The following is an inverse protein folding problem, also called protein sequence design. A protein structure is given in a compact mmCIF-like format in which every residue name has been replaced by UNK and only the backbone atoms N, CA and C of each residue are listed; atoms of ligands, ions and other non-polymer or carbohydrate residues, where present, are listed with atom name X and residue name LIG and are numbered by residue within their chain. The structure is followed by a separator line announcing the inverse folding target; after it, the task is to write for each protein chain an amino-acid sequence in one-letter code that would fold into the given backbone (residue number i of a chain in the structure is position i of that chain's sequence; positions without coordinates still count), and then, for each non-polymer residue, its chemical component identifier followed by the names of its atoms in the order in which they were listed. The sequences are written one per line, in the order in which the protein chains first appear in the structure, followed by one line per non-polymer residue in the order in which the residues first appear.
data_IF_494384519645
#
_entry.id   IF_494384519645
#
_cell.length_a   1.000
_cell.length_b   1.000
_cell.length_c   1.000
_cell.angle_alpha   90.00
_cell.angle_beta   90.00
_cell.angle_gamma   90.00
#
_symmetry.space_group_name_H-M   'P 1'
#
loop_
_entity.id
_entity.type
_entity.pdbx_description
1 polymer ?
#
# COMPACT_ATOMS: atom_id res chain seq x y z
N UNK A 1 0.54 -4.73 4.12
CA UNK A 1 -0.19 -4.72 2.51
C UNK A 1 -1.12 -3.18 2.60
N UNK A 2 -0.94 -2.14 1.63
CA UNK A 2 -1.48 -0.52 1.56
C UNK A 2 -2.94 -1.22 0.63
N UNK A 3 -4.08 -0.51 2.04
CA UNK A 3 -5.39 -0.99 1.84
C UNK A 3 -6.09 0.74 1.76
N UNK A 4 -7.22 0.75 0.66
CA UNK A 4 -7.80 2.19 0.81
C UNK A 4 -9.54 1.61 1.32
N UNK A 5 -10.49 2.63 2.01
CA UNK A 5 -11.35 2.69 2.37
C UNK A 5 -12.47 3.07 1.14
N UNK A 6 -13.27 2.03 0.82
CA UNK A 6 -14.07 2.43 0.00
C UNK A 6 -15.05 2.98 0.22
N UNK A 7 -16.51 3.61 -0.03
CA UNK A 7 -18.03 3.82 0.55
C UNK A 7 -18.79 3.07 0.04
N UNK A 8 -19.10 1.94 1.19
CA UNK A 8 -20.02 0.95 1.05
C UNK A 8 -21.62 1.48 0.66
N UNK A 9 -21.35 0.90 -1.04
CA UNK A 9 -22.55 1.23 -1.86
C UNK A 9 -23.84 0.44 -1.32
N UNK A 10 -24.60 0.75 0.08
CA UNK A 10 -25.65 0.98 0.43
C UNK A 10 -26.58 1.89 0.05
N UNK A 11 -27.64 1.80 -0.73
CA UNK A 11 -28.84 2.47 -1.53
C UNK A 11 -28.55 3.08 -2.90
N UNK A 12 -28.14 1.92 -3.87
CA UNK A 12 -28.57 1.96 -5.06
C UNK A 12 -30.09 1.10 -4.83
N UNK A 13 -31.22 1.81 -4.80
CA UNK A 13 -32.38 1.24 -5.50
C UNK A 13 -32.95 0.32 -5.85
N UNK A 14 -33.53 -0.88 -5.23
CA UNK A 14 -34.59 -2.16 -5.35
C UNK A 14 -36.13 -1.59 -4.64
N UNK A 15 -36.73 -1.36 -6.07
CA UNK A 15 -37.64 -1.13 -5.70
C UNK A 15 -37.98 -2.04 -6.80
N UNK A 16 -38.81 -3.61 -5.94
CA UNK A 16 -39.46 -4.36 -7.24
C UNK A 16 -39.54 -5.42 -6.47
N UNK A 17 -40.68 -5.53 -5.45
CA UNK A 17 -41.62 -7.17 -5.22
C UNK A 17 -41.34 -8.20 -5.01
N UNK A 18 -41.80 -8.91 -4.06
CA UNK A 18 -41.91 -10.22 -3.75
C UNK A 18 -40.46 -10.65 -2.95
N UNK A 19 -40.71 -11.36 -2.00
CA UNK A 19 -41.76 -12.00 -0.98
C UNK A 19 -40.52 -13.20 -0.60
N UNK A 20 -39.89 -12.94 0.89
CA UNK A 20 -39.53 -14.41 1.40
C UNK A 20 -39.11 -15.64 1.04
N UNK A 21 -37.79 -15.44 0.79
CA UNK A 21 -36.81 -16.87 1.52
C UNK A 21 -35.47 -15.78 1.34
N UNK A 22 -35.02 -14.96 3.02
CA UNK A 22 -33.37 -14.61 3.08
C UNK A 22 -32.90 -14.44 3.91
N UNK A 23 -33.05 -16.49 4.52
CA UNK A 23 -32.87 -16.44 5.74
C UNK A 23 -31.54 -17.08 5.88
N UNK A 24 -31.01 -17.67 4.71
CA UNK A 24 -30.07 -19.18 5.12
C UNK A 24 -28.26 -18.25 4.48
N UNK A 25 -27.72 -17.00 4.06
CA UNK A 25 -27.08 -16.48 3.72
C UNK A 25 -25.70 -16.11 4.72
N UNK A 26 -25.07 -16.80 4.77
CA UNK A 26 -23.78 -16.66 6.14
C UNK A 26 -23.34 -14.97 5.90
N UNK A 27 -23.77 -14.22 7.22
CA UNK A 27 -23.90 -13.05 7.61
C UNK A 27 -22.10 -13.22 7.44
N UNK A 28 -21.59 -12.38 6.79
CA UNK A 28 -19.31 -11.96 6.85
C UNK A 28 -19.61 -11.30 8.20
N UNK A 29 -19.64 -12.19 9.49
CA UNK A 29 -19.43 -11.54 10.82
C UNK A 29 -18.44 -10.18 10.74
N UNK A 30 -18.71 -8.77 10.61
CA UNK A 30 -17.66 -7.72 10.46
C UNK A 30 -17.08 -7.47 11.40
N UNK A 31 -15.80 -7.44 10.98
CA UNK A 31 -14.60 -6.49 11.65
C UNK A 31 -15.06 -4.91 11.72
N UNK A 32 -15.60 -4.89 13.04
CA UNK A 32 -15.45 -3.29 13.11
C UNK A 32 -16.62 -2.68 12.13
N UNK A 33 -17.63 -2.53 12.88
CA UNK A 33 -18.86 -1.42 13.00
C UNK A 33 -18.49 -0.54 13.77
N UNK A 34 -17.36 0.19 13.85
CA UNK A 34 -16.48 0.84 14.72
C UNK A 34 -15.67 1.86 13.92
N UNK A 35 -15.57 0.84 12.99
CA UNK A 35 -14.18 1.62 11.81
C UNK A 35 -14.70 3.59 11.48
N UNK A 36 -14.47 4.32 12.00
CA UNK A 36 -14.47 5.51 11.79
C UNK A 36 -13.54 6.24 10.99
N UNK A 37 -12.93 4.99 10.18
CA UNK A 37 -11.80 6.13 8.97
C UNK A 37 -12.54 6.57 8.10
N UNK A 38 -12.13 7.84 7.74
CA UNK A 38 -13.08 8.36 6.63
C UNK A 38 -12.83 7.52 4.73
N UNK A 39 -13.42 7.80 4.72
CA UNK A 39 -13.59 7.52 2.94
C UNK A 39 -12.57 7.77 2.02
N UNK A 40 -12.04 7.16 0.95
CA UNK A 40 -11.03 7.47 0.55
C UNK A 40 -9.26 7.39 1.33
N UNK A 41 -9.70 7.17 2.26
CA UNK A 41 -8.45 7.06 2.86
C UNK A 41 -7.44 5.73 2.48
N UNK A 42 -6.35 5.67 2.80
CA UNK A 42 -4.93 4.48 2.69
C UNK A 42 -4.24 4.24 3.94
N UNK A 43 -4.69 3.00 4.07
CA UNK A 43 -3.41 2.76 5.48
C UNK A 43 -2.59 1.41 5.36
N UNK A 44 -1.70 1.39 6.11
CA UNK A 44 -1.02 0.43 5.72
C UNK A 44 -1.33 -1.29 6.72
N UNK A 45 -1.32 -1.59 6.31
CA UNK A 45 -1.61 -3.20 7.23
C UNK A 45 -0.74 -4.40 7.17
N UNK A 46 -0.05 -4.61 8.32
CA UNK A 46 1.46 -5.44 8.78
C UNK A 46 0.98 -6.80 8.70
N UNK A 47 -0.20 -7.63 9.34
CA UNK A 47 -0.31 -8.54 9.40
C UNK A 47 -1.66 -9.42 8.81
N UNK A 48 -2.16 -8.80 7.91
CA UNK A 48 -3.35 -9.43 7.39
C UNK A 48 -3.55 -9.62 6.28
N UNK A 49 -3.77 -10.81 5.18
CA UNK A 49 -3.60 -11.21 4.37
C UNK A 49 -4.54 -11.13 3.51
N UNK A 50 -5.81 -10.32 4.11
CA UNK A 50 -7.50 -9.99 3.71
C UNK A 50 -7.59 -8.75 3.93
N UNK A 51 -7.90 -8.17 3.28
CA UNK A 51 -9.03 -6.87 3.01
C UNK A 51 -10.06 -6.49 4.67
N UNK A 52 -9.60 -5.90 5.61
CA UNK A 52 -11.35 -5.73 6.73
C UNK A 52 -12.56 -5.02 5.69
N UNK A 53 -13.61 -5.66 6.60
CA UNK A 53 -14.29 -4.98 6.09
C UNK A 53 -15.00 -3.44 5.81
N UNK A 54 -15.33 -3.06 4.48
CA UNK A 54 -15.29 -1.49 3.70
C UNK A 54 -14.06 -1.11 3.66
N UNK A 55 -12.90 -2.45 3.19
CA UNK A 55 -11.57 -2.20 2.82
C UNK A 55 -11.07 -2.58 1.72
N UNK A 56 -10.57 -2.74 0.94
CA UNK A 56 -10.14 -2.90 -0.52
C UNK A 56 -8.63 -2.31 -0.86
N UNK A 57 -8.08 -3.67 -1.35
CA UNK A 57 -6.18 -3.35 -1.70
C UNK A 57 -6.17 -2.34 -2.60
N UNK A 58 -5.29 -1.19 -1.94
CA UNK A 58 -4.97 -0.52 -2.91
C UNK A 58 -3.88 -0.65 -3.66
N UNK A 59 -4.14 -1.33 -5.04
CA UNK A 59 -3.72 -1.63 -6.19
C UNK A 59 -2.53 -1.31 -6.78
N UNK A 60 -3.01 0.82 -6.73
CA UNK A 60 -2.25 1.40 -7.28
C UNK A 60 -0.83 2.02 -6.54
N UNK A 61 -1.13 1.56 -5.71
CA UNK A 61 0.35 1.40 -4.40
C UNK A 61 1.42 0.64 -4.22
N UNK A 62 0.68 -0.87 -5.14
CA UNK A 62 1.72 -2.34 -5.41
C UNK A 62 3.57 -1.68 -5.62
N UNK A 63 4.18 -2.06 -5.17
CA UNK A 63 5.36 -1.77 -6.20
C UNK A 63 5.68 -0.06 -5.96
N UNK A 64 4.91 1.21 -5.63
CA UNK A 64 5.27 2.39 -5.21
C UNK A 64 5.62 2.73 -4.02
N UNK A 65 6.21 3.72 -3.85
CA UNK A 65 6.08 5.24 -3.18
C UNK A 65 4.65 5.49 -3.21
N UNK A 66 4.03 5.73 -2.04
CA UNK A 66 3.11 6.87 -1.94
C UNK A 66 3.60 8.22 -1.25
N UNK A 67 3.82 9.43 -1.61
CA UNK A 67 4.17 10.59 -1.07
C UNK A 67 2.62 11.64 -1.37
N UNK A 68 2.92 12.22 -0.41
CA UNK A 68 1.93 13.22 -0.13
C UNK A 68 1.80 14.49 -1.21
N UNK A 69 0.94 14.90 -1.12
CA UNK A 69 1.13 16.35 -2.01
C UNK A 69 0.68 16.94 -0.96
N UNK A 70 1.57 18.17 -1.16
CA UNK A 70 1.53 19.22 -0.49
C UNK A 70 1.23 20.65 -0.89
N UNK A 71 0.96 20.64 -2.45
CA UNK A 71 0.72 21.35 -3.20
C UNK A 71 -1.13 21.39 -3.78
N UNK A 72 -1.56 22.62 -4.05
CA UNK A 72 -3.12 22.42 -5.22
C UNK A 72 -2.75 22.94 -6.07
N UNK A 73 -1.20 23.37 -6.78
CA UNK A 73 -1.38 24.07 -8.03
C UNK A 73 -0.68 23.03 -8.93
N UNK A 74 -0.87 21.36 -9.31
CA UNK A 74 -0.21 20.82 -10.47
C UNK A 74 -0.56 19.46 -10.29
N UNK A 75 -0.28 18.69 -8.84
CA UNK A 75 -0.20 17.38 -8.72
C UNK A 75 -1.95 16.70 -8.34
N UNK A 76 -2.54 16.03 -9.78
CA UNK A 76 -3.59 15.28 -8.87
C UNK A 76 -3.63 14.27 -8.53
N UNK A 77 -4.72 13.32 -7.71
CA UNK A 77 -4.35 12.62 -6.60
C UNK A 77 -4.21 11.36 -7.99
N UNK A 78 -3.58 10.82 -7.19
CA UNK A 78 -3.51 9.47 -7.76
C UNK A 78 -2.08 9.39 -9.22
N UNK A 79 -1.59 10.54 -9.66
CA UNK A 79 -0.58 10.67 -10.64
C UNK A 79 0.77 9.63 -10.22
N UNK A 80 0.37 8.49 -11.13
CA UNK A 80 1.50 7.96 -11.28
C UNK A 80 2.93 8.30 -11.85
N UNK A 81 4.32 8.24 -11.47
CA UNK A 81 5.62 8.81 -12.22
C UNK A 81 6.47 7.48 -11.87
N UNK A 82 6.78 6.93 -13.16
CA UNK A 82 7.83 6.20 -13.22
C UNK A 82 7.75 4.48 -13.42
N UNK A 83 8.38 3.55 -13.47
CA UNK A 83 7.62 1.76 -13.27
C UNK A 83 7.69 1.35 -12.04
N UNK A 84 6.57 0.82 -11.39
CA UNK A 84 6.32 -0.34 -10.10
C UNK A 84 7.58 -0.76 -9.91
N UNK A 85 7.98 -1.42 -8.99
CA UNK A 85 8.84 -2.15 -9.00
C UNK A 85 8.50 -3.68 -8.31
N UNK A 86 8.85 -4.68 -9.08
CA UNK A 86 8.40 -5.99 -8.99
C UNK A 86 9.35 -6.74 -7.67
N UNK A 87 8.15 -7.51 -7.47
CA UNK A 87 8.69 -8.35 -6.30
C UNK A 87 10.14 -8.97 -6.10
N UNK A 88 11.26 -8.91 -5.32
CA UNK A 88 12.60 -9.06 -5.05
C UNK A 88 13.58 -8.74 -6.23
N UNK A 89 12.57 -7.48 -7.25
CA UNK A 89 13.69 -6.87 -7.98
C UNK A 89 15.18 -6.28 -7.02
N UNK A 90 15.97 -6.47 -7.23
CA UNK A 90 17.34 -6.09 -6.97
C UNK A 90 17.89 -4.99 -7.82
N UNK A 91 17.77 -3.90 -6.42
CA UNK A 91 18.55 -2.44 -7.33
C UNK A 91 19.49 -2.65 -6.80
N UNK A 92 20.58 -2.03 -8.21
CA UNK A 92 21.86 -1.94 -8.19
C UNK A 92 22.24 -0.76 -7.81
N UNK A 93 22.85 -1.07 -6.61
CA UNK A 93 23.69 0.33 -6.05
C UNK A 93 25.24 0.04 -5.75
N UNK A 94 25.84 1.32 -5.72
CA UNK A 94 27.52 0.93 -5.67
C UNK A 94 27.21 1.57 -4.24
N UNK A 95 28.12 1.31 -3.54
CA UNK A 95 28.76 2.00 -2.38
C UNK A 95 30.67 2.41 -2.32
N UNK A 96 30.77 3.63 -2.80
CA UNK A 96 31.76 3.76 -2.87
C UNK A 96 32.44 3.96 -0.94
N UNK A 97 33.96 2.98 -1.47
CA UNK A 97 34.34 3.07 -0.08
C UNK A 97 35.88 3.04 -0.53
N UNK A 98 36.74 3.98 0.46
CA UNK A 98 38.22 4.51 0.29
C UNK A 98 38.70 4.29 1.68
N UNK A 99 39.86 3.38 1.34
CA UNK A 99 41.01 3.01 2.51
C UNK A 99 42.29 3.80 2.02
N UNK A 100 42.34 4.44 3.33
CA UNK A 100 43.92 5.09 3.51
C UNK A 100 44.78 3.43 4.24
N UNK A 101 45.68 3.54 3.51
CA UNK A 101 46.69 1.93 3.60
C UNK A 101 47.89 1.83 4.11
N UNK A 102 48.39 2.72 5.52
CA UNK A 102 49.39 2.47 5.34
C UNK A 102 50.61 1.17 5.73
N UNK A 103 51.79 1.39 4.69
CA UNK A 103 52.53 -0.49 5.19
C UNK A 103 53.65 0.13 5.30
N UNK A 104 54.29 -0.37 6.80
CA UNK A 104 56.12 -0.40 6.90
C UNK A 104 56.37 -0.37 5.92
N UNK A 105 57.54 0.37 5.86
CA UNK A 105 58.60 0.18 4.47
C UNK A 105 59.56 -0.86 5.60
N UNK A 106 59.88 -1.91 4.86
CA UNK A 106 60.87 -2.75 5.47
C UNK A 106 62.41 -2.50 4.22
N UNK A 107 63.26 -2.05 4.83
CA UNK A 107 64.77 -1.37 3.81
C UNK A 107 65.90 -3.20 4.13
N UNK A 108 66.27 -3.36 3.11
CA UNK A 108 67.13 -4.44 2.88
C UNK A 108 68.40 -3.80 2.85
N UNK A 109 69.33 -3.96 3.74
CA UNK A 109 70.36 -3.46 3.35
C UNK A 109 71.38 -4.17 3.03
N UNK A 110 72.28 -3.69 1.46
CA UNK A 110 72.96 -4.23 0.73
C UNK A 110 74.36 -4.35 1.14
#
# INVERSE_FOLDING_TARGET
MYMYRYLPMEFMLFWGVLGAVSALWPQAASAQATDTSPSGMVAYFSTQSECPNGWEPATYLEGRLGLGITDTAGWTLLKQVGTALENETAPSHDHPFGVTLSLPQETVDT
#
